data_IF_449092302726
#
_entry.id   IF_449092302726
#
_cell.length_a   1.000
_cell.length_b   1.000
_cell.length_c   1.000
_cell.angle_alpha   90.00
_cell.angle_beta   90.00
_cell.angle_gamma   90.00
#
_symmetry.space_group_name_H-M   'P 1'
#
loop_
_entity.id
_entity.type
_entity.pdbx_description
1 polymer ?
#
# COMPACT_ATOMS: atom_id res chain seq x y z
N UNK A 1 -9.93 -3.82 -14.72
CA UNK A 1 -9.52 -3.51 -13.26
C UNK A 1 -9.25 -2.36 -12.86
N UNK A 2 -7.87 -2.09 -12.04
CA UNK A 2 -7.75 -0.57 -11.62
C UNK A 2 -7.15 0.62 -13.06
N UNK A 3 -6.63 0.17 -14.14
CA UNK A 3 -6.54 1.06 -15.25
C UNK A 3 -8.01 1.59 -15.82
N UNK A 4 -9.01 0.43 -15.75
CA UNK A 4 -10.10 0.85 -16.72
C UNK A 4 -10.87 1.77 -15.97
N UNK A 5 -10.83 1.95 -14.38
CA UNK A 5 -11.37 2.84 -13.15
C UNK A 5 -10.58 4.47 -13.27
N UNK A 6 -9.31 4.22 -13.73
CA UNK A 6 -8.76 5.30 -13.55
C UNK A 6 -9.02 5.94 -15.14
N UNK A 7 -9.18 5.33 -15.83
CA UNK A 7 -9.76 5.67 -17.82
C UNK A 7 -10.86 6.26 -17.34
N UNK A 8 -12.04 6.01 -16.71
CA UNK A 8 -13.58 6.09 -16.35
C UNK A 8 -13.77 7.00 -15.62
N UNK A 9 -12.22 7.40 -14.45
CA UNK A 9 -12.45 8.73 -13.59
C UNK A 9 -12.34 9.83 -14.76
N UNK A 10 -11.36 9.79 -15.91
CA UNK A 10 -11.03 11.47 -16.74
C UNK A 10 -9.83 12.05 -15.80
N UNK A 11 -9.27 11.52 -14.50
CA UNK A 11 -8.04 11.95 -13.64
C UNK A 11 -6.56 11.84 -14.11
N UNK A 12 -6.67 11.08 -14.79
CA UNK A 12 -5.39 10.23 -15.47
C UNK A 12 -5.39 10.34 -16.54
N UNK A 13 -3.79 11.37 -16.64
CA UNK A 13 -3.76 11.76 -18.12
C UNK A 13 -2.67 10.23 -18.83
N UNK A 14 -1.60 9.62 -17.90
CA UNK A 14 -0.95 8.45 -18.40
C UNK A 14 -1.28 7.30 -17.25
N UNK A 15 -0.99 6.34 -17.17
CA UNK A 15 -1.03 5.23 -16.25
C UNK A 15 -0.12 4.09 -17.06
N UNK A 16 0.80 3.85 -16.55
CA UNK A 16 1.79 2.71 -16.69
C UNK A 16 2.29 2.01 -15.84
N UNK A 17 2.34 0.41 -15.90
CA UNK A 17 2.75 -0.65 -14.93
C UNK A 17 3.53 -1.30 -16.08
N UNK A 18 4.81 -1.70 -15.79
CA UNK A 18 5.55 -2.86 -16.61
C UNK A 18 6.29 -3.44 -15.54
N UNK A 19 7.37 -4.84 -16.42
CA UNK A 19 8.14 -5.33 -15.77
C UNK A 19 9.36 -4.82 -15.97
N UNK A 20 10.16 -5.05 -15.72
CA UNK A 20 11.56 -4.63 -16.05
C UNK A 20 12.70 -5.63 -16.15
N UNK A 21 13.13 -6.38 -17.11
CA UNK A 21 13.88 -7.84 -17.55
C UNK A 21 15.31 -7.54 -17.39
N UNK A 22 16.01 -8.37 -17.37
CA UNK A 22 17.37 -8.64 -16.72
C UNK A 22 18.25 -7.33 -18.00
N UNK A 23 18.88 -6.89 -17.38
CA UNK A 23 19.55 -6.17 -19.05
C UNK A 23 18.79 -4.54 -19.06
N UNK A 24 17.92 -4.90 -18.54
CA UNK A 24 16.60 -3.30 -19.06
C UNK A 24 17.17 -2.14 -18.00
N UNK A 25 17.32 -2.59 -16.56
CA UNK A 25 17.68 -1.85 -15.74
C UNK A 25 18.47 -0.88 -15.85
N UNK A 26 18.59 0.47 -15.43
CA UNK A 26 20.20 1.09 -15.14
C UNK A 26 20.64 1.50 -13.97
N UNK A 27 19.31 2.32 -13.75
CA UNK A 27 19.25 3.18 -12.30
C UNK A 27 18.35 3.20 -11.69
N UNK A 28 18.16 4.05 -10.51
CA UNK A 28 16.69 4.35 -9.66
C UNK A 28 17.66 5.26 -9.01
N UNK A 29 17.06 6.73 -8.91
CA UNK A 29 17.03 7.49 -8.34
C UNK A 29 15.78 8.31 -7.40
N UNK A 30 15.24 7.17 -5.84
CA UNK A 30 14.44 7.59 -5.28
C UNK A 30 14.38 8.82 -4.52
N UNK A 31 15.40 9.56 -5.01
CA UNK A 31 15.10 11.23 -4.65
C UNK A 31 14.30 12.51 -5.11
N UNK A 32 14.86 12.12 -6.95
CA UNK A 32 14.35 12.39 -7.72
C UNK A 32 13.07 11.51 -8.97
N UNK A 33 13.09 10.17 -7.97
CA UNK A 33 11.75 9.59 -8.51
C UNK A 33 12.66 9.31 -10.19
N UNK A 34 13.41 9.13 -10.24
CA UNK A 34 14.06 8.88 -11.61
C UNK A 34 14.46 7.23 -11.68
N UNK A 35 13.75 6.84 -12.83
CA UNK A 35 14.38 5.52 -13.58
C UNK A 35 14.37 5.98 -14.53
N UNK A 36 16.01 5.03 -14.86
CA UNK A 36 16.72 5.14 -16.44
C UNK A 36 16.61 3.53 -16.62
N UNK A 37 15.70 3.63 -17.84
CA UNK A 37 15.08 1.86 -18.28
C UNK A 37 15.90 2.11 -19.47
N UNK A 38 16.16 1.02 -20.22
CA UNK A 38 16.82 0.70 -21.16
C UNK A 38 16.24 -0.65 -22.14
N UNK A 39 14.76 -0.88 -22.66
CA UNK A 39 13.90 -1.75 -22.90
C UNK A 39 14.40 -2.06 -24.14
N UNK A 40 14.49 -3.68 -23.98
CA UNK A 40 14.74 -4.52 -25.47
C UNK A 40 13.56 -4.70 -26.42
N UNK A 41 13.29 -3.69 -27.37
CA UNK A 41 12.28 -3.14 -28.04
C UNK A 41 12.20 -3.50 -29.01
N UNK A 42 13.56 -4.27 -29.44
CA UNK A 42 14.19 -4.64 -30.63
C UNK A 42 14.01 -5.95 -31.06
N UNK A 43 13.91 -6.78 -29.90
CA UNK A 43 14.07 -8.22 -29.66
C UNK A 43 12.68 -8.48 -28.35
N UNK A 44 11.57 -8.81 -28.78
CA UNK A 44 10.39 -8.91 -27.87
C UNK A 44 10.78 -10.38 -27.30
N UNK A 45 11.02 -11.92 -28.48
CA UNK A 45 11.68 -13.11 -27.92
C UNK A 45 12.40 -13.03 -26.84
N UNK A 46 13.61 -11.90 -27.00
CA UNK A 46 14.81 -12.15 -25.85
C UNK A 46 13.84 -11.34 -24.77
N UNK A 47 12.70 -10.38 -24.78
CA UNK A 47 12.73 -9.84 -24.03
C UNK A 47 11.58 -10.50 -23.13
N UNK A 48 10.96 -11.60 -23.62
CA UNK A 48 9.97 -12.30 -22.86
C UNK A 48 10.63 -13.58 -22.00
N UNK A 49 12.05 -14.06 -22.16
CA UNK A 49 12.77 -15.00 -21.81
C UNK A 49 13.51 -14.49 -20.76
N UNK A 50 13.74 -13.04 -20.81
CA UNK A 50 14.66 -12.69 -19.86
C UNK A 50 13.64 -12.91 -18.19
N UNK A 51 14.84 -13.08 -17.47
CA UNK A 51 14.15 -13.14 -15.79
C UNK A 51 13.60 -11.06 -15.70
N UNK A 52 12.73 -11.26 -14.86
CA UNK A 52 11.92 -9.57 -14.23
C UNK A 52 12.66 -9.63 -12.77
N UNK A 53 13.58 -8.77 -13.36
CA UNK A 53 14.44 -8.08 -12.28
C UNK A 53 13.98 -7.35 -11.43
N UNK A 54 12.53 -6.47 -11.49
CA UNK A 54 11.82 -5.43 -10.90
C UNK A 54 10.45 -4.84 -12.07
N UNK A 55 9.87 -4.31 -11.19
CA UNK A 55 8.32 -3.50 -10.92
C UNK A 55 8.77 -1.99 -11.37
N UNK A 56 8.23 -1.33 -12.36
CA UNK A 56 7.50 0.50 -12.12
C UNK A 56 6.27 0.62 -12.56
N UNK A 57 5.86 1.46 -11.92
CA UNK A 57 4.85 1.96 -11.99
C UNK A 57 4.66 3.65 -11.66
N UNK A 58 4.12 4.20 -13.02
CA UNK A 58 4.00 5.97 -12.66
C UNK A 58 2.53 6.15 -13.25
N UNK A 59 2.14 7.22 -12.76
CA UNK A 59 0.96 8.22 -13.78
C UNK A 59 1.51 9.37 -13.57
N UNK A 60 0.53 10.09 -14.64
CA UNK A 60 0.61 11.42 -14.45
C UNK A 60 -0.65 12.15 -14.46
N UNK A 61 -1.46 12.83 -14.06
CA UNK A 61 -2.86 13.58 -13.89
C UNK A 61 -3.04 14.31 -14.72
N UNK A 62 -3.70 15.17 -15.22
CA UNK A 62 -4.58 15.91 -16.28
C UNK A 62 -4.39 17.49 -15.74
N UNK A 63 -3.67 17.82 -14.44
CA UNK A 63 -3.36 18.77 -13.63
C UNK A 63 -1.36 18.92 -13.72
N UNK A 64 -1.25 17.78 -14.52
CA UNK A 64 0.27 17.42 -14.47
C UNK A 64 1.25 16.85 -13.29
N UNK A 65 0.76 16.58 -12.45
CA UNK A 65 1.31 16.03 -11.31
C UNK A 65 1.48 14.34 -11.57
N UNK A 66 2.68 14.20 -11.29
CA UNK A 66 3.07 13.12 -11.70
C UNK A 66 3.99 12.40 -10.75
N UNK A 67 3.75 11.17 -10.44
CA UNK A 67 4.12 10.32 -9.43
C UNK A 67 4.84 8.57 -10.10
N UNK A 68 6.11 8.31 -9.75
CA UNK A 68 6.50 7.06 -10.01
C UNK A 68 6.81 6.03 -9.03
N UNK A 69 7.11 4.97 -9.21
CA UNK A 69 7.38 3.61 -8.37
C UNK A 69 7.85 2.58 -8.61
N UNK A 70 9.53 2.75 -8.25
CA UNK A 70 9.93 1.22 -8.35
C UNK A 70 10.15 0.17 -7.07
N UNK A 71 10.16 -0.92 -7.68
CA UNK A 71 10.16 -2.33 -7.13
C UNK A 71 10.90 -3.12 -7.19
N UNK A 72 12.23 -4.04 -6.85
CA UNK A 72 13.11 -4.84 -7.33
C UNK A 72 12.02 -5.97 -7.15
N UNK A 73 12.54 -7.43 -7.78
CA UNK A 73 11.49 -8.17 -7.48
C UNK A 73 11.64 -9.19 -6.11
N UNK A 74 12.74 -8.52 -5.32
CA UNK A 74 13.19 -9.04 -4.26
C UNK A 74 12.63 -8.23 -2.82
N UNK A 75 11.59 -6.83 -3.49
CA UNK A 75 11.02 -6.11 -2.64
C UNK A 75 9.43 -6.66 -2.70
N UNK A 76 9.20 -7.25 -3.83
CA UNK A 76 7.98 -7.61 -4.74
C UNK A 76 7.56 -8.92 -4.00
N UNK A 77 8.71 -10.16 -3.98
CA UNK A 77 8.43 -11.34 -3.00
C UNK A 77 8.14 -11.16 -1.66
N UNK A 78 9.08 -10.21 -1.06
CA UNK A 78 9.17 -10.17 0.51
C UNK A 78 7.77 -9.39 0.58
N UNK A 79 6.96 -8.45 -0.11
CA UNK A 79 5.40 -7.91 -0.19
C UNK A 79 4.44 -8.78 -0.11
N UNK A 80 4.90 -9.84 -1.21
CA UNK A 80 3.91 -10.90 -1.09
C UNK A 80 3.67 -11.83 -0.24
N UNK A 81 5.31 -12.54 0.57
CA UNK A 81 5.21 -13.12 1.59
C UNK A 81 4.60 -12.43 2.72
N UNK A 82 5.13 -11.77 2.95
CA UNK A 82 4.16 -10.54 4.49
C UNK A 82 2.92 -10.57 4.24
N UNK A 83 2.25 -10.84 2.92
CA UNK A 83 0.95 -9.73 2.87
C UNK A 83 -0.38 -10.99 2.29
N UNK A 84 0.28 -12.10 1.88
CA UNK A 84 -0.19 -13.16 1.15
C UNK A 84 0.37 -14.34 1.84
N UNK A 85 -1.41 -15.20 2.42
CA UNK A 85 -1.12 -15.77 3.27
C UNK A 85 -1.03 -17.22 2.57
N UNK A 86 -1.23 -17.57 1.48
CA UNK A 86 -1.15 -18.58 0.79
C UNK A 86 0.45 -18.78 0.33
N UNK A 87 1.09 -17.61 0.14
CA UNK A 87 2.13 -16.76 -0.42
C UNK A 87 3.41 -17.70 0.47
N UNK A 88 4.59 -18.11 -0.03
CA UNK A 88 5.86 -18.26 0.50
C UNK A 88 6.91 -17.93 -0.17
N UNK A 89 7.70 -17.21 0.29
CA UNK A 89 9.16 -16.55 -0.36
C UNK A 89 10.22 -18.19 -0.28
N UNK A 90 9.99 -18.67 1.25
CA UNK A 90 10.67 -19.70 1.88
C UNK A 90 10.23 -20.51 2.10
N UNK A 91 11.37 -22.00 1.92
CA UNK A 91 10.69 -22.90 2.53
C UNK A 91 9.44 -23.01 3.76
N UNK A 92 8.57 -23.61 4.26
CA UNK A 92 7.78 -23.08 4.91
C UNK A 92 6.65 -24.96 5.50
N UNK A 93 5.99 -24.95 6.31
CA UNK A 93 5.34 -25.77 7.10
C UNK A 93 3.99 -25.52 7.14
N UNK A 94 3.02 -26.34 6.20
CA UNK A 94 1.77 -26.50 6.43
C UNK A 94 1.45 -27.67 7.16
N UNK A 95 0.15 -26.95 8.04
CA UNK A 95 -0.52 -28.09 8.59
C UNK A 95 -2.17 -28.67 8.23
N UNK A 96 -2.29 -29.89 7.77
CA UNK A 96 -3.28 -30.30 7.13
C UNK A 96 -4.05 -31.31 7.92
N UNK A 97 -5.14 -31.66 7.51
CA UNK A 97 -5.83 -32.52 8.41
C UNK A 97 -5.39 -33.91 7.96
N UNK A 98 -4.86 -33.93 7.21
CA UNK A 98 -3.86 -35.27 7.44
C UNK A 98 -2.37 -35.40 8.13
N UNK A 99 -2.08 -34.67 8.47
CA UNK A 99 -0.61 -34.06 8.95
C UNK A 99 0.18 -32.87 8.32
N UNK A 100 1.08 -32.87 8.82
CA UNK A 100 2.22 -31.61 8.52
C UNK A 100 2.95 -31.85 7.07
N UNK A 101 2.98 -30.56 6.39
CA UNK A 101 3.47 -30.84 4.62
C UNK A 101 4.30 -29.57 4.76
N UNK A 102 5.35 -29.85 4.31
CA UNK A 102 6.42 -29.47 3.43
C UNK A 102 6.23 -28.33 2.47
N UNK A 103 6.14 -26.85 2.15
CA UNK A 103 5.88 -26.21 0.83
C UNK A 103 7.47 -25.48 0.51
N UNK A 104 7.69 -26.18 -0.78
CA UNK A 104 9.30 -25.69 -1.12
C UNK A 104 9.09 -24.11 -1.49
N UNK A 105 10.75 -23.39 -1.46
CA UNK A 105 10.90 -22.19 -1.54
C UNK A 105 10.25 -21.59 -3.25
N UNK A 106 9.62 -20.35 -3.14
CA UNK A 106 9.76 -20.05 -4.48
C UNK A 106 9.92 -20.43 -5.62
N UNK A 107 11.25 -20.16 -5.29
CA UNK A 107 12.43 -20.28 -6.59
C UNK A 107 12.66 -21.55 -6.72
N UNK A 108 12.51 -23.01 -5.77
CA UNK A 108 12.39 -24.16 -6.45
C UNK A 108 11.25 -24.74 -6.81
N UNK A 109 10.01 -23.98 -6.40
CA UNK A 109 8.26 -23.83 -7.55
C UNK A 109 8.60 -23.65 -8.87
N UNK A 110 9.49 -22.44 -8.89
CA UNK A 110 9.04 -21.88 -10.20
C UNK A 110 10.60 -22.68 -11.51
N UNK A 111 11.80 -23.44 -10.10
CA UNK A 111 12.75 -24.90 -10.87
C UNK A 111 12.24 -25.56 -11.11
N UNK A 112 10.78 -25.96 -10.86
CA UNK A 112 9.82 -27.46 -10.97
C UNK A 112 10.48 -28.04 -9.98
N UNK A 113 11.30 -27.76 -8.92
CA UNK A 113 11.84 -28.93 -7.81
C UNK A 113 10.65 -29.14 -6.60
N UNK A 114 9.58 -29.67 -6.72
CA UNK A 114 8.34 -30.03 -6.12
C UNK A 114 7.70 -31.50 -7.11
N UNK A 115 6.88 -31.93 -5.38
CA UNK A 115 5.85 -32.76 -6.18
C UNK A 115 4.99 -32.82 -6.54
N UNK A 116 4.41 -33.43 -7.83
CA UNK A 116 2.86 -32.47 -8.65
C UNK A 116 2.17 -33.38 -7.72
N UNK A 117 1.65 -33.77 -6.88
CA UNK A 117 1.17 -34.89 -6.37
C UNK A 117 0.94 -33.26 -4.58
N UNK A 118 1.17 -32.39 -4.22
CA UNK A 118 1.44 -31.17 -3.88
C UNK A 118 1.32 -30.40 -4.41
N UNK A 119 0.86 -29.94 -5.81
CA UNK A 119 0.39 -29.00 -6.70
C UNK A 119 -0.53 -28.07 -6.15
N UNK A 120 -1.20 -28.56 -5.41
CA UNK A 120 -2.56 -28.09 -4.76
C UNK A 120 -2.11 -26.88 -3.85
N UNK A 121 -0.76 -27.11 -3.03
CA UNK A 121 -0.13 -26.08 -2.11
C UNK A 121 0.29 -24.78 -3.29
N UNK A 122 0.21 -24.66 -4.00
CA UNK A 122 0.85 -23.72 -4.43
C UNK A 122 -0.58 -22.99 -6.23
N UNK A 123 -1.73 -22.88 -5.32
CA UNK A 123 -2.76 -23.02 -6.06
C UNK A 123 -3.16 -21.19 -6.32
N UNK A 124 -2.21 -20.27 -5.16
CA UNK A 124 -2.05 -18.93 -4.91
C UNK A 124 -1.79 -18.36 -6.75
N UNK A 125 -2.51 -17.35 -6.93
CA UNK A 125 -1.42 -16.53 -8.82
C UNK A 125 -0.70 -15.94 -8.14
N UNK A 126 -0.23 -15.52 -6.95
CA UNK A 126 1.29 -15.35 -6.63
C UNK A 126 2.50 -16.72 -7.03
N UNK A 127 1.99 -17.89 -7.02
CA UNK A 127 2.97 -18.73 -7.42
C UNK A 127 2.31 -18.68 -9.40
N UNK A 128 1.34 -18.50 -9.70
CA UNK A 128 0.36 -19.12 -11.18
C UNK A 128 1.16 -18.17 -12.12
N UNK A 129 0.72 -16.74 -11.71
CA UNK A 129 1.42 -15.87 -12.30
C UNK A 129 1.77 -14.58 -11.33
N UNK A 130 2.61 -14.37 -10.90
CA UNK A 130 3.65 -13.27 -10.00
C UNK A 130 3.34 -12.18 -11.06
N UNK A 131 3.69 -12.12 -12.06
CA UNK A 131 4.01 -10.11 -12.69
C UNK A 131 2.61 -9.97 -12.67
N UNK A 132 1.48 -10.41 -12.61
CA UNK A 132 0.00 -10.39 -13.03
C UNK A 132 -0.12 -9.62 -11.28
N UNK A 133 0.04 -10.50 -10.39
CA UNK A 133 0.04 -10.08 -9.00
C UNK A 133 0.54 -8.74 -8.87
N UNK A 134 1.83 -8.60 -9.29
CA UNK A 134 2.85 -7.24 -9.18
C UNK A 134 2.45 -6.19 -9.60
N UNK A 135 1.80 -6.34 -10.89
CA UNK A 135 1.11 -5.43 -11.33
C UNK A 135 0.32 -4.84 -10.91
N UNK A 136 -0.67 -5.24 -9.99
CA UNK A 136 -1.60 -5.40 -9.52
C UNK A 136 -1.78 -4.44 -8.30
N UNK A 137 -0.54 -5.44 -7.72
CA UNK A 137 0.51 -4.53 -5.96
C UNK A 137 0.84 -2.74 -6.58
N UNK A 138 1.64 -2.88 -7.58
CA UNK A 138 2.11 -1.86 -7.79
C UNK A 138 0.95 -0.57 -8.07
N UNK A 139 0.28 -1.21 -8.71
CA UNK A 139 -1.01 0.12 -9.59
C UNK A 139 -1.61 0.74 -7.87
N UNK A 140 -1.77 -0.34 -7.22
CA UNK A 140 -2.90 -0.36 -5.87
C UNK A 140 -1.67 0.62 -4.89
N UNK A 141 -0.69 0.23 -4.41
CA UNK A 141 0.00 0.93 -3.86
C UNK A 141 0.49 2.21 -4.17
N UNK A 142 0.52 2.55 -5.57
CA UNK A 142 0.83 4.21 -6.34
C UNK A 142 -0.09 4.62 -6.38
N UNK A 143 -1.70 4.42 -6.37
CA UNK A 143 -2.94 5.40 -6.49
C UNK A 143 -3.59 5.46 -5.35
N UNK A 144 -3.17 4.71 -4.20
CA UNK A 144 -3.93 4.98 -3.06
C UNK A 144 -3.16 5.43 -2.33
N UNK A 145 -2.08 6.08 -2.50
CA UNK A 145 -1.11 6.63 -1.44
C UNK A 145 -0.74 8.22 -2.47
N UNK A 146 -1.29 8.28 -3.70
CA UNK A 146 -0.80 9.32 -4.51
C UNK A 146 -1.81 9.54 -5.77
N UNK A 147 -2.72 9.01 -6.22
CA UNK A 147 -3.61 8.83 -6.56
C UNK A 147 -5.04 9.81 -6.67
N UNK A 148 -5.90 9.85 -7.38
CA UNK A 148 -7.20 9.98 -7.39
C UNK A 148 -8.04 9.25 -7.34
N UNK A 149 -8.73 8.82 -6.35
CA UNK A 149 -9.65 7.69 -6.38
C UNK A 149 -11.06 7.94 -6.57
N UNK A 150 -11.59 7.52 -7.20
CA UNK A 150 -13.01 7.63 -7.60
C UNK A 150 -14.20 6.46 -6.73
N UNK A 151 -15.19 6.56 -6.58
CA UNK A 151 -15.92 6.00 -5.24
C UNK A 151 -15.92 4.51 -5.91
N UNK A 152 -15.89 4.48 -7.03
CA UNK A 152 -15.78 3.09 -7.85
C UNK A 152 -14.37 2.35 -7.30
N UNK A 153 -13.18 3.02 -7.55
CA UNK A 153 -12.02 2.39 -7.09
C UNK A 153 -11.56 2.51 -5.94
N UNK A 154 -12.09 3.43 -4.96
CA UNK A 154 -11.85 2.74 -3.27
C UNK A 154 -12.84 1.70 -3.33
N UNK A 155 -14.21 1.52 -3.75
CA UNK A 155 -14.70 0.01 -3.48
C UNK A 155 -13.81 -0.85 -3.85
N UNK A 156 -13.56 -1.02 -5.16
CA UNK A 156 -13.11 -1.83 -6.01
C UNK A 156 -11.33 -2.08 -5.30
N UNK A 157 -10.68 -1.36 -4.52
CA UNK A 157 -10.29 -1.26 -3.76
C UNK A 157 -9.92 -2.51 -2.33
N UNK A 158 -10.91 -2.21 -1.85
CA UNK A 158 -11.64 -2.48 -0.28
C UNK A 158 -12.32 -3.72 -1.11
N UNK A 159 -12.54 -3.87 -2.11
CA UNK A 159 -13.42 -5.63 -2.41
C UNK A 159 -11.51 -6.40 -2.11
N UNK A 160 -10.87 -5.74 -2.87
CA UNK A 160 -9.76 -6.69 -3.36
C UNK A 160 -8.74 -7.33 -1.98
N UNK A 161 -9.04 -6.20 -0.97
CA UNK A 161 -8.49 -6.00 0.26
C UNK A 161 -9.16 -7.29 1.30
N UNK A 162 -10.36 -7.68 1.09
CA UNK A 162 -10.96 -8.84 1.65
C UNK A 162 -11.31 -9.83 0.72
N UNK A 163 -11.04 -11.05 1.75
CA UNK A 163 -11.31 -11.93 1.16
C UNK A 163 -12.83 -12.83 1.86
N UNK A 164 -13.63 -13.76 1.24
CA UNK A 164 -15.06 -13.76 2.07
C UNK A 164 -14.51 -15.26 2.81
N UNK A 165 -14.62 -15.12 3.86
CA UNK A 165 -14.99 -16.68 4.52
C UNK A 165 -16.16 -17.39 4.12
N UNK A 166 -15.94 -19.09 4.59
CA UNK A 166 -17.08 -19.66 4.04
C UNK A 166 -18.43 -19.50 4.91
N UNK A 167 -17.95 -18.77 5.95
CA UNK A 167 -19.27 -18.07 6.98
C UNK A 167 -20.06 -16.58 6.26
N UNK A 168 -19.41 -16.33 5.32
CA UNK A 168 -19.89 -15.10 4.35
C UNK A 168 -19.10 -13.78 5.19
N UNK A 169 -18.03 -13.64 6.26
CA UNK A 169 -17.51 -12.39 7.03
C UNK A 169 -16.49 -12.32 6.00
N UNK A 170 -16.08 -10.85 5.90
CA UNK A 170 -15.17 -9.98 5.04
C UNK A 170 -13.91 -10.54 5.73
N UNK A 171 -12.68 -10.90 5.42
CA UNK A 171 -11.32 -10.29 6.04
C UNK A 171 -10.20 -9.85 4.98
N UNK A 172 -9.84 -8.67 5.77
CA UNK A 172 -9.06 -7.44 5.00
C UNK A 172 -7.20 -7.96 5.53
N UNK A 173 -7.07 -8.22 3.97
CA UNK A 173 -5.32 -8.95 4.10
C UNK A 173 -4.42 -7.93 4.27
N UNK A 174 -4.52 -6.20 4.74
CA UNK A 174 -3.71 -5.27 4.80
C UNK A 174 -4.12 -4.70 6.19
N UNK A 175 -4.45 -5.38 7.02
CA UNK A 175 -4.48 -5.32 8.62
C UNK A 175 -3.24 -5.49 9.48
N UNK A 176 -2.16 -4.37 10.14
CA UNK A 176 -0.89 -5.01 10.70
C UNK A 176 -1.35 -5.38 11.91
N UNK A 177 -2.48 -6.10 12.75
CA UNK A 177 -2.92 -6.91 13.28
C UNK A 177 -4.11 -7.70 13.37
N UNK A 178 -3.66 -8.66 13.84
CA UNK A 178 -4.79 -9.97 13.82
C UNK A 178 -5.99 -9.39 14.28
N UNK A 179 -7.07 -9.19 14.11
CA UNK A 179 -8.16 -8.70 14.46
C UNK A 179 -8.80 -9.74 15.41
N UNK A 180 -8.53 -10.11 16.94
CA UNK A 180 -8.87 -10.85 17.68
C UNK A 180 -10.47 -10.66 17.37
N UNK A 181 -10.96 -11.67 16.98
CA UNK A 181 -12.61 -11.97 16.88
C UNK A 181 -13.39 -11.22 18.20
N UNK A 182 -13.62 -9.98 17.79
CA UNK A 182 -14.76 -9.28 18.65
C UNK A 182 -16.01 -10.08 18.00
N UNK A 183 -16.62 -11.06 18.85
CA UNK A 183 -17.86 -11.68 18.87
C UNK A 183 -18.64 -10.25 18.84
N UNK A 184 -19.01 -9.67 17.27
CA UNK A 184 -20.50 -9.06 17.47
C UNK A 184 -21.55 -9.62 18.48
N UNK A 185 -21.94 -10.25 19.02
CA UNK A 185 -23.06 -10.55 20.00
C UNK A 185 -23.22 -9.97 21.33
N UNK A 186 -23.27 -8.51 21.59
CA UNK A 186 -23.90 -7.70 22.08
C UNK A 186 -24.63 -6.28 21.55
N UNK A 187 -25.52 -5.92 21.78
CA UNK A 187 -26.27 -4.65 21.56
C UNK A 187 -25.80 -3.75 22.06
N UNK A 188 -24.75 -2.59 21.95
CA UNK A 188 -24.72 -1.73 23.07
C UNK A 188 -25.87 -0.88 23.83
N UNK A 189 -25.69 -1.35 25.08
CA UNK A 189 -26.27 -0.56 25.71
C UNK A 189 -26.59 0.89 25.61
N UNK A 190 -27.67 1.76 25.73
CA UNK A 190 -27.30 2.90 25.92
C UNK A 190 -26.63 3.92 26.97
N UNK A 191 -25.51 4.42 26.76
CA UNK A 191 -24.32 5.14 28.13
C UNK A 191 -25.52 5.90 28.14
N UNK A 192 -26.65 6.15 29.44
CA UNK A 192 -26.95 7.41 30.04
C UNK A 192 -26.20 8.28 30.53
N UNK A 193 -26.33 9.62 30.07
CA UNK A 193 -25.62 10.84 29.61
C UNK A 193 -25.63 11.32 31.56
N UNK A 194 -24.68 11.38 32.51
CA UNK A 194 -24.93 11.83 33.92
C UNK A 194 -25.39 13.28 33.98
N UNK A 195 -26.62 13.32 34.57
CA UNK A 195 -27.61 14.25 35.63
C UNK A 195 -26.78 15.50 35.63
N UNK A 196 -26.09 16.57 35.22
CA UNK A 196 -25.83 17.80 35.87
C UNK A 196 -26.55 18.48 37.19
N UNK A 197 -26.37 18.05 38.34
CA UNK A 197 -26.98 18.85 39.43
C UNK A 197 -26.10 18.92 40.51
N UNK A 198 -25.87 19.85 41.17
CA UNK A 198 -25.21 20.29 42.72
C UNK A 198 -23.89 19.81 42.72
N UNK A 199 -23.25 20.98 43.54
CA UNK A 199 -23.50 22.11 43.79
C UNK A 199 -22.06 23.43 44.18
N UNK A 200 -22.83 24.41 44.16
CA UNK A 200 -21.89 25.94 44.25
C UNK A 200 -21.10 25.89 45.85
N UNK A 201 -20.19 26.31 46.22
CA UNK A 201 -19.33 27.41 46.97
C UNK A 201 -18.61 26.55 47.62
N UNK A 202 -17.28 27.52 47.08
CA UNK A 202 -16.55 28.89 48.19
C UNK A 202 -14.76 28.91 47.33
N UNK A 203 -15.11 30.45 47.24
CA UNK A 203 -14.20 31.08 48.06
C UNK A 203 -12.99 30.83 47.16
N UNK A 204 -12.59 32.58 46.57
CA UNK A 204 -11.80 33.46 46.53
C UNK A 204 -10.60 32.90 47.58
N UNK A 205 -9.28 33.26 46.38
CA UNK A 205 -8.13 34.00 46.85
C UNK A 205 -7.33 34.33 45.48
N UNK A 206 -6.66 35.68 46.03
CA UNK A 206 -5.89 36.83 44.88
C UNK A 206 -4.41 36.24 44.79
N UNK A 207 -4.03 36.52 43.40
CA UNK A 207 -3.09 37.08 42.99
C UNK A 207 -3.22 37.72 41.49
N UNK A 208 -3.11 39.13 41.66
CA UNK A 208 -2.53 40.04 40.48
C UNK A 208 -0.91 39.58 40.25
N UNK A 209 -0.84 39.49 38.59
CA UNK A 209 0.21 39.48 38.26
C UNK A 209 0.36 40.38 36.89
N UNK A 210 0.23 41.43 36.97
CA UNK A 210 0.75 42.50 35.98
C UNK A 210 0.85 42.03 34.43
N UNK A 211 0.64 42.89 33.29
CA UNK A 211 -0.24 42.95 32.27
C UNK A 211 1.57 43.03 31.21
N UNK A 212 1.62 42.25 30.14
CA UNK A 212 2.06 42.73 29.45
C UNK A 212 1.31 42.38 27.81
N UNK A 213 1.53 43.63 27.64
CA UNK A 213 0.30 44.29 26.04
C UNK A 213 1.54 42.94 25.26
N UNK A 214 0.25 42.32 24.32
CA UNK A 214 1.02 41.72 22.96
C UNK A 214 0.86 42.68 21.62
N UNK A 215 2.12 42.82 21.03
CA UNK A 215 2.34 43.98 19.43
C UNK A 215 1.04 43.28 18.81
N UNK A 216 0.77 44.72 18.33
CA UNK A 216 -0.23 44.22 16.70
C UNK A 216 0.49 43.85 15.51
N UNK A 217 0.03 43.94 14.70
CA UNK A 217 0.44 42.95 13.31
C UNK A 217 1.68 44.20 12.71
N UNK A 218 1.39 45.46 12.96
CA UNK A 218 2.13 46.48 12.19
C UNK A 218 3.50 47.08 12.52
N UNK A 219 3.78 46.28 13.67
CA UNK A 219 5.01 46.68 14.76
C UNK A 219 5.94 45.22 13.60
N UNK A 220 5.66 43.96 13.05
CA UNK A 220 6.88 42.99 12.73
C UNK A 220 7.20 43.66 11.80
N UNK A 221 6.88 44.07 10.80
CA UNK A 221 7.46 44.71 9.30
C UNK A 221 8.37 45.90 9.29
N UNK A 222 8.83 46.21 10.24
CA UNK A 222 9.51 47.58 10.03
C UNK A 222 10.85 46.69 10.86
N UNK A 223 11.10 45.98 11.75
CA UNK A 223 12.65 44.81 11.18
C UNK A 223 13.41 44.03 10.79
N UNK A 224 12.80 43.95 10.00
CA UNK A 224 12.95 42.90 8.82
C UNK A 224 13.29 43.63 7.56
N UNK A 225 13.20 44.99 7.38
CA UNK A 225 13.88 45.97 6.20
C UNK A 225 15.07 46.43 6.21
N UNK A 226 15.61 46.80 7.57
CA UNK A 226 16.77 47.13 8.23
C UNK A 226 18.00 45.70 7.79
N UNK A 227 17.66 44.83 7.74
CA UNK A 227 18.94 43.92 7.59
C UNK A 227 19.37 43.56 6.43
N UNK A 228 18.90 43.78 5.21
CA UNK A 228 18.84 43.95 4.21
C UNK A 228 19.70 44.56 3.37
N UNK A 229 20.14 45.95 3.68
CA UNK A 229 20.32 46.96 2.74
C UNK A 229 21.77 47.50 4.14
N UNK A 230 22.91 47.16 4.54
CA UNK A 230 23.21 47.49 5.38
C UNK A 230 25.33 46.59 5.06
#
# INVERSE_FOLDING_TARGET
GYIQLAIRSGQYKKLTVLAIKEGEFVSFDPMNEEINIQLMVNDWDAREKAETVGYYAMFELVNGFRKSMYWSKNQMLAHADRYSQAFSKDMTTINTRYGVKHKVSYADYVAGNYDQRDSWMYSSFWYKNFDAMAYKTMLRQLISKWGIMSIEMQSAFESDMAYIKEDGSKVYVDNEQPVADVDATEPAQPVEAPDDQAAASQQEEHAQVDGAEMPTPEQVNNSAAAALFG
#
